data_IF_335510487383
#
_entry.id   IF_335510487383
#
_cell.length_a   1.000
_cell.length_b   1.000
_cell.length_c   1.000
_cell.angle_alpha   90.00
_cell.angle_beta   90.00
_cell.angle_gamma   90.00
#
_symmetry.space_group_name_H-M   'P 1'
#
loop_
_entity.id
_entity.type
_entity.pdbx_description
1 polymer ?
#
# COMPACT_ATOMS: atom_id res chain seq x y z
N UNK A 1 -9.76 -13.86 -15.86
CA UNK A 1 -9.40 -14.65 -14.86
C UNK A 1 -7.85 -15.65 -15.46
N UNK A 2 -6.53 -14.64 -15.27
CA UNK A 2 -5.34 -15.66 -15.67
C UNK A 2 -4.59 -16.02 -14.55
N UNK A 3 -4.87 -16.13 -13.77
CA UNK A 3 -4.91 -17.35 -12.29
C UNK A 3 -3.60 -16.89 -11.37
N UNK A 4 -3.55 -15.17 -11.75
CA UNK A 4 -2.37 -14.47 -11.19
C UNK A 4 -3.00 -14.11 -9.74
N UNK A 5 -4.66 -14.57 -8.92
CA UNK A 5 -4.72 -14.29 -8.33
C UNK A 5 -4.48 -15.06 -6.63
N UNK A 6 -3.03 -16.00 -6.77
CA UNK A 6 -2.35 -16.39 -5.74
C UNK A 6 -1.05 -15.88 -5.29
N UNK A 7 -0.72 -14.83 -6.20
CA UNK A 7 0.40 -14.10 -6.39
C UNK A 7 0.39 -12.64 -5.10
N UNK A 8 1.29 -12.83 -4.56
CA UNK A 8 1.12 -11.47 -3.65
C UNK A 8 2.23 -10.28 -3.98
N UNK A 9 2.57 -10.00 -5.21
CA UNK A 9 3.37 -8.89 -5.98
C UNK A 9 2.61 -7.73 -5.93
N UNK A 10 1.20 -7.36 -6.31
CA UNK A 10 0.47 -6.74 -5.57
C UNK A 10 0.69 -5.57 -4.53
N UNK A 11 0.34 -6.66 -3.49
CA UNK A 11 0.44 -5.72 -2.06
C UNK A 11 2.08 -5.34 -1.73
N UNK A 12 2.76 -6.53 -2.19
CA UNK A 12 4.19 -6.28 -1.62
C UNK A 12 4.55 -4.84 -2.23
N UNK A 13 4.39 -4.51 -3.84
CA UNK A 13 4.30 -3.34 -4.78
C UNK A 13 3.92 -2.11 -4.22
N UNK A 14 2.31 -2.15 -3.79
CA UNK A 14 2.09 -1.26 -3.06
C UNK A 14 2.66 -0.70 -1.52
N UNK A 15 3.15 -2.24 -0.80
CA UNK A 15 3.73 -1.74 0.54
C UNK A 15 5.12 -0.78 -0.24
N UNK A 16 5.76 -1.58 -0.37
CA UNK A 16 7.22 -0.63 -1.10
C UNK A 16 7.02 0.92 -1.50
N UNK A 17 6.03 0.90 -2.77
CA UNK A 17 5.89 1.84 -3.27
C UNK A 17 5.08 2.95 -1.98
N UNK A 18 4.36 3.23 -1.29
CA UNK A 18 4.04 3.65 0.03
C UNK A 18 4.74 4.31 0.69
N UNK A 19 6.23 2.88 0.95
CA UNK A 19 7.21 3.66 2.26
C UNK A 19 8.08 4.33 1.58
N UNK A 20 8.24 4.25 0.64
CA UNK A 20 9.36 4.78 -0.82
C UNK A 20 8.67 6.37 -1.09
N UNK A 21 7.31 6.80 -0.54
CA UNK A 21 6.86 8.18 -0.71
C UNK A 21 6.13 8.69 0.53
N UNK A 22 6.89 8.13 1.28
CA UNK A 22 6.52 8.95 2.99
C UNK A 22 5.41 8.91 3.51
N UNK A 23 4.71 7.92 3.25
CA UNK A 23 3.69 7.31 4.33
C UNK A 23 3.66 7.44 6.09
N UNK A 24 3.16 7.81 6.74
CA UNK A 24 3.62 8.36 8.18
C UNK A 24 4.14 6.54 8.85
N UNK A 25 3.13 5.55 8.08
CA UNK A 25 3.21 4.21 8.48
C UNK A 25 3.14 3.34 7.35
N UNK A 26 3.59 2.25 7.14
CA UNK A 26 3.34 1.52 6.21
C UNK A 26 3.51 -0.04 7.07
N UNK A 27 1.72 -0.63 6.97
CA UNK A 27 2.33 -2.41 7.10
C UNK A 27 2.09 -3.04 6.36
N UNK A 28 2.70 -4.52 6.42
CA UNK A 28 2.29 -5.51 5.24
C UNK A 28 1.73 -7.21 6.35
N UNK A 29 0.82 -7.43 6.12
CA UNK A 29 0.34 -8.47 6.97
C UNK A 29 0.48 -9.53 6.28
N UNK A 30 0.25 -11.12 6.71
CA UNK A 30 0.13 -12.13 6.55
C UNK A 30 -1.35 -12.65 7.24
N UNK A 31 -2.43 -12.61 6.25
CA UNK A 31 -3.60 -13.61 6.69
C UNK A 31 -4.41 -12.59 7.37
N UNK A 32 -4.75 -11.37 7.22
CA UNK A 32 -5.80 -10.25 7.52
C UNK A 32 -7.07 -10.45 6.31
N UNK A 33 -8.10 -11.33 7.32
CA UNK A 33 -9.14 -11.31 7.03
C UNK A 33 -9.56 -12.95 6.95
N UNK A 34 -8.73 -13.73 6.38
CA UNK A 34 -9.09 -14.95 6.34
C UNK A 34 -7.94 -16.10 6.76
N UNK A 35 -6.95 -15.59 7.66
CA UNK A 35 -6.06 -16.41 8.25
C UNK A 35 -4.69 -16.86 7.65
N UNK A 36 -4.06 -17.39 8.66
CA UNK A 36 -2.61 -16.86 8.38
C UNK A 36 -2.01 -17.96 6.72
N UNK A 37 -1.64 -17.36 6.35
CA UNK A 37 -0.83 -18.20 5.08
C UNK A 37 -2.01 -18.16 3.75
N UNK A 38 -3.06 -16.95 3.81
CA UNK A 38 -4.20 -17.48 2.80
C UNK A 38 -4.70 -16.07 2.34
N UNK A 39 -3.43 -14.91 2.81
CA UNK A 39 -3.47 -13.55 2.19
C UNK A 39 -2.17 -13.39 2.42
N UNK A 40 -1.73 -12.30 1.48
CA UNK A 40 -0.88 -11.07 1.79
C UNK A 40 -1.63 -9.57 1.37
N UNK A 41 -1.65 -8.72 2.59
CA UNK A 41 -2.20 -7.46 2.30
C UNK A 41 -1.59 -6.63 2.94
N UNK A 42 -1.35 -5.57 2.50
CA UNK A 42 -0.82 -4.23 3.27
C UNK A 42 -1.89 -2.81 3.68
N UNK A 43 -1.60 -2.26 3.93
CA UNK A 43 -2.22 -1.00 4.63
C UNK A 43 -1.19 0.43 5.13
N UNK A 44 -1.71 2.13 4.82
CA UNK A 44 -0.80 2.82 4.87
C UNK A 44 -1.37 3.40 5.99
N UNK A 45 -1.15 4.71 6.82
CA UNK A 45 -1.55 5.62 7.55
C UNK A 45 -0.48 7.10 7.29
N UNK A 46 -1.23 8.23 7.04
CA UNK A 46 -0.85 9.33 7.00
C UNK A 46 -1.40 10.30 7.58
N UNK A 47 0.16 10.73 8.17
CA UNK A 47 -0.51 12.23 9.34
C UNK A 47 -0.92 13.10 9.00
N UNK A 48 -1.46 13.62 8.93
CA UNK A 48 -2.07 15.09 8.33
C UNK A 48 -1.56 16.25 8.99
N UNK A 49 -0.63 16.64 9.39
CA UNK A 49 0.13 17.63 10.07
C UNK A 49 0.16 19.10 9.42
N UNK A 50 -0.44 19.57 8.51
CA UNK A 50 -0.32 20.38 7.69
C UNK A 50 0.86 21.26 7.20
N UNK A 51 1.50 20.57 7.13
CA UNK A 51 3.25 21.36 6.50
C UNK A 51 3.21 20.85 4.98
N UNK A 52 3.99 21.42 4.31
CA UNK A 52 4.19 21.49 2.83
C UNK A 52 4.50 20.28 2.34
N UNK A 53 5.44 19.15 3.14
CA UNK A 53 5.94 18.33 3.35
C UNK A 53 4.56 17.11 2.32
N UNK A 54 3.77 17.13 3.58
CA UNK A 54 2.71 16.58 3.52
C UNK A 54 1.61 17.15 2.50
N UNK A 55 1.44 17.72 2.07
CA UNK A 55 1.08 18.14 0.31
C UNK A 55 1.91 17.32 -0.50
N UNK A 56 3.21 17.23 -0.44
CA UNK A 56 4.28 16.48 -1.62
C UNK A 56 3.86 15.18 -1.59
N UNK A 57 3.65 14.51 -0.10
CA UNK A 57 3.62 13.09 0.17
C UNK A 57 2.11 13.19 -0.55
N UNK A 58 1.07 13.93 -0.18
CA UNK A 58 -0.42 13.39 -0.47
C UNK A 58 -0.24 13.38 -2.21
N UNK A 59 0.09 14.47 -2.77
CA UNK A 59 0.63 14.08 -4.27
C UNK A 59 0.90 13.40 -5.15
N UNK A 60 1.68 12.70 -4.19
CA UNK A 60 2.69 11.20 -5.53
C UNK A 60 2.59 10.68 -4.72
N UNK A 61 1.71 10.28 -3.51
CA UNK A 61 1.51 8.80 -2.90
C UNK A 61 0.04 8.18 -2.82
N UNK A 62 -0.91 9.14 -3.16
CA UNK A 62 -2.23 8.39 -2.86
C UNK A 62 -2.69 8.20 -4.46
N UNK A 63 -2.27 8.48 -5.28
CA UNK A 63 -2.11 8.24 -7.11
C UNK A 63 -2.01 7.41 -7.08
N UNK A 64 -0.82 6.62 -6.00
CA UNK A 64 0.03 5.57 -6.27
C UNK A 64 -0.68 4.13 -6.02
N UNK A 65 -1.04 4.88 -4.21
CA UNK A 65 -1.86 3.90 -3.80
C UNK A 65 -2.83 3.09 -4.38
N UNK A 66 -3.57 3.72 -4.95
CA UNK A 66 -4.87 3.65 -5.89
C UNK A 66 -4.80 2.95 -7.36
N UNK A 67 -3.86 3.56 -7.70
CA UNK A 67 -3.69 3.28 -9.47
C UNK A 67 -2.74 1.83 -9.18
N UNK A 68 -1.99 1.48 -7.97
CA UNK A 68 -1.37 0.07 -8.44
C UNK A 68 -2.16 -1.23 -7.92
N UNK A 69 -3.27 -0.76 -7.59
CA UNK A 69 -4.49 -2.25 -7.55
C UNK A 69 -5.27 -1.94 -8.67
N UNK A 70 -5.53 -0.85 -9.76
CA UNK A 70 -6.23 -0.83 -10.96
C UNK A 70 -5.12 -1.29 -12.59
N UNK A 71 -3.89 -1.08 -12.28
CA UNK A 71 -2.63 -1.74 -13.28
C UNK A 71 -2.72 -3.21 -13.20
#
# INVERSE_FOLDING_TARGET
KDGSNVMAEMATHCYAGNAARGMSLVALHNGGGVGIGKSINGGFGLVLDGSERVDMIIKSALLWDVMGGVA
#
